data_IF_500104124568
#
_entry.id   IF_500104124568
#
_cell.length_a   1.000
_cell.length_b   1.000
_cell.length_c   1.000
_cell.angle_alpha   90.00
_cell.angle_beta   90.00
_cell.angle_gamma   90.00
#
_symmetry.space_group_name_H-M   'P 1'
#
loop_
_entity.id
_entity.type
_entity.pdbx_description
1 polymer ?
#
# COMPACT_ATOMS: atom_id res chain seq x y z
N UNK A 1 -9.88 16.27 -5.59
CA UNK A 1 -10.23 15.36 -5.72
C UNK A 1 -9.82 14.51 -4.73
N UNK A 2 -10.05 13.08 -4.33
CA UNK A 2 -9.28 12.04 -3.46
C UNK A 2 -8.12 11.22 -4.14
N UNK A 3 -6.89 11.94 -3.99
CA UNK A 3 -5.85 11.35 -4.07
C UNK A 3 -5.64 9.65 -4.66
N UNK A 4 -5.37 9.74 -5.50
CA UNK A 4 -5.78 7.59 -6.18
C UNK A 4 -4.52 7.02 -5.29
N UNK A 5 -4.48 5.89 -4.85
CA UNK A 5 -3.27 5.01 -3.90
C UNK A 5 -3.01 4.34 -4.94
N UNK A 6 -1.66 3.87 -4.93
CA UNK A 6 -0.81 2.79 -5.59
C UNK A 6 -1.78 1.81 -6.37
N UNK A 7 -2.34 1.21 -5.06
CA UNK A 7 -2.95 0.38 -4.39
C UNK A 7 -4.40 0.11 -5.47
N UNK A 8 -4.72 1.69 -5.69
CA UNK A 8 -6.24 1.43 -6.76
C UNK A 8 -5.57 1.36 -8.27
N UNK A 9 -4.45 1.14 -8.42
CA UNK A 9 -4.54 1.01 -9.46
C UNK A 9 -4.10 -0.83 -10.39
N UNK A 10 -4.15 -1.49 -8.99
CA UNK A 10 -4.29 -2.70 -9.28
C UNK A 10 -5.30 -3.56 -10.00
N UNK A 11 -5.40 -4.26 -10.59
CA UNK A 11 -6.07 -4.80 -11.41
C UNK A 11 -7.24 -5.50 -10.36
N UNK A 12 -8.63 -6.00 -10.75
CA UNK A 12 -9.38 -6.14 -10.10
C UNK A 12 -8.92 -8.09 -9.19
N UNK A 13 -8.48 -8.75 -10.58
CA UNK A 13 -8.20 -9.80 -10.09
C UNK A 13 -7.32 -10.75 -8.96
N UNK A 14 -6.53 -9.40 -9.06
CA UNK A 14 -4.83 -9.37 -8.50
C UNK A 14 -5.02 -8.78 -6.90
N UNK A 15 -6.70 -8.42 -6.49
CA UNK A 15 -6.33 -6.66 -5.29
C UNK A 15 -6.92 -7.64 -4.04
N UNK A 16 -6.40 -8.79 -3.91
CA UNK A 16 -6.70 -9.49 -2.59
C UNK A 16 -5.72 -9.77 -1.55
N UNK A 17 -4.70 -9.17 -1.60
CA UNK A 17 -3.58 -9.34 -0.46
C UNK A 17 -4.63 -8.70 0.74
N UNK A 18 -3.96 -9.74 2.13
CA UNK A 18 -4.79 -9.19 3.19
C UNK A 18 -4.02 -7.52 3.97
N UNK A 19 -2.93 -7.40 3.12
CA UNK A 19 -2.51 -6.17 3.54
C UNK A 19 -2.96 -4.61 3.28
N UNK A 20 -2.79 -5.20 1.74
CA UNK A 20 -3.12 -3.97 0.63
C UNK A 20 -4.52 -3.89 -0.27
N UNK A 21 -4.80 -5.43 -0.20
CA UNK A 21 -5.79 -5.34 -1.45
C UNK A 21 -6.96 -4.87 -1.06
N UNK A 22 -7.66 -4.41 -2.32
CA UNK A 22 -9.22 -3.96 -2.10
C UNK A 22 -10.71 -4.50 -2.09
N UNK A 23 -9.89 -5.37 -2.64
CA UNK A 23 -11.22 -6.76 -2.56
C UNK A 23 -11.01 -7.77 -1.61
N UNK A 24 -10.37 -7.48 -0.75
CA UNK A 24 -10.47 -8.39 0.75
C UNK A 24 -11.08 -7.82 2.17
N UNK A 25 -12.10 -7.95 1.97
CA UNK A 25 -13.40 -7.26 3.27
C UNK A 25 -12.82 -7.56 4.30
N UNK A 26 -11.83 -7.99 4.82
CA UNK A 26 -10.89 -7.98 6.11
C UNK A 26 -9.69 -8.05 6.00
N UNK A 27 -9.12 -6.93 5.26
CA UNK A 27 -8.32 -6.60 4.98
C UNK A 27 -7.55 -5.37 5.62
N UNK A 28 -6.11 -5.16 5.89
CA UNK A 28 -5.88 -3.66 6.30
C UNK A 28 -6.12 -2.92 5.75
N UNK A 29 -6.00 -2.89 3.81
CA UNK A 29 -6.20 -1.81 3.23
C UNK A 29 -5.45 -1.00 2.87
N UNK A 30 -4.21 -0.95 3.15
CA UNK A 30 -3.35 0.22 3.30
C UNK A 30 -3.16 0.77 2.23
N UNK A 31 -3.02 2.20 1.88
CA UNK A 31 -2.58 2.82 1.16
C UNK A 31 -1.71 3.74 0.70
N UNK A 32 -1.28 3.62 -0.08
CA UNK A 32 0.75 4.54 -0.65
C UNK A 32 0.23 5.44 -1.59
N UNK A 33 1.04 6.28 -1.31
CA UNK A 33 1.06 7.63 -2.05
C UNK A 33 2.78 8.56 -2.39
N UNK A 34 2.61 8.79 -3.26
CA UNK A 34 4.00 9.78 -3.74
C UNK A 34 3.75 10.93 -2.36
N UNK A 35 4.93 11.34 -1.60
CA UNK A 35 4.87 12.75 -0.98
C UNK A 35 4.86 13.80 -2.18
N UNK A 36 4.16 14.94 -2.02
CA UNK A 36 4.16 15.74 -2.73
C UNK A 36 5.47 16.60 -2.99
N UNK A 37 6.20 16.53 -1.71
CA UNK A 37 7.36 17.74 -1.72
C UNK A 37 8.90 16.71 -1.11
N UNK A 38 8.65 15.18 -1.86
CA UNK A 38 9.95 14.92 -1.56
C UNK A 38 9.58 13.23 -3.06
N UNK A 39 10.61 12.73 -2.51
CA UNK A 39 11.08 11.51 -3.54
C UNK A 39 10.35 10.43 -2.89
N UNK A 40 9.80 10.54 -1.78
CA UNK A 40 9.54 9.58 -0.92
C UNK A 40 7.93 8.85 -1.00
N UNK A 41 7.64 7.62 -0.15
CA UNK A 41 6.42 7.33 -0.55
C UNK A 41 6.02 7.38 1.12
N UNK A 42 4.59 7.53 0.84
CA UNK A 42 3.85 7.82 2.50
C UNK A 42 2.88 6.52 1.93
N UNK A 43 2.63 5.83 3.75
CA UNK A 43 1.60 4.87 3.65
C UNK A 43 1.31 5.64 5.21
N UNK A 44 0.01 5.73 5.48
CA UNK A 44 -0.16 5.87 7.40
C UNK A 44 -1.08 4.72 7.41
N UNK A 45 -0.85 4.17 8.43
CA UNK A 45 -2.10 3.13 9.42
C UNK A 45 -2.42 3.20 10.72
N UNK A 46 -3.54 3.11 10.78
CA UNK A 46 -3.92 3.24 12.02
C UNK A 46 -4.44 1.63 12.89
N UNK A 47 -3.59 0.62 13.58
CA UNK A 47 -3.71 -0.37 14.17
C UNK A 47 -5.18 -0.42 14.58
N UNK A 48 -5.90 -1.56 14.25
CA UNK A 48 -6.68 -2.33 14.92
C UNK A 48 -6.51 -2.99 16.23
N UNK A 49 -7.69 -3.10 17.67
CA UNK A 49 -7.48 -3.86 18.48
C UNK A 49 -6.87 -5.12 18.46
N UNK A 50 -7.07 -5.73 17.76
CA UNK A 50 -6.91 -7.15 17.51
C UNK A 50 -5.26 -7.39 16.85
N UNK A 51 -4.35 -6.03 16.66
CA UNK A 51 -3.17 -6.37 16.15
C UNK A 51 -1.98 -5.89 17.29
N UNK A 52 -2.98 -5.93 18.65
CA UNK A 52 -1.74 -5.70 19.79
C UNK A 52 -1.40 -6.92 20.04
N UNK A 53 0.30 -6.52 20.53
CA UNK A 53 0.91 -7.64 21.34
C UNK A 53 0.84 -7.56 22.33
N UNK A 54 1.06 -6.42 23.58
CA UNK A 54 0.58 -6.16 24.56
C UNK A 54 0.15 -4.95 24.66
N UNK A 55 -0.82 -4.92 26.11
CA UNK A 55 -1.27 -3.69 26.69
C UNK A 55 -0.33 -2.39 26.00
N UNK A 56 -0.97 -1.52 24.96
CA UNK A 56 -0.50 -0.33 24.26
C UNK A 56 0.20 -0.61 22.81
N UNK A 57 0.81 -1.84 22.99
CA UNK A 57 1.79 -1.97 21.96
C UNK A 57 1.54 -2.81 20.82
N UNK A 58 1.49 -2.95 19.64
CA UNK A 58 1.35 -3.26 18.30
C UNK A 58 2.22 -4.58 17.95
N UNK A 59 1.97 -5.60 17.65
CA UNK A 59 2.71 -6.91 17.34
C UNK A 59 3.56 -6.47 16.43
N UNK A 60 4.75 -7.07 16.18
CA UNK A 60 5.93 -7.11 15.16
C UNK A 60 5.30 -7.33 13.62
N UNK A 61 4.68 -8.13 13.67
CA UNK A 61 3.98 -9.11 12.51
C UNK A 61 3.14 -7.84 11.28
N UNK A 62 2.41 -7.04 12.05
CA UNK A 62 1.77 -6.29 11.37
C UNK A 62 2.39 -4.97 10.80
N UNK A 63 3.54 -4.63 11.76
CA UNK A 63 4.34 -3.52 11.06
C UNK A 63 5.05 -4.42 9.99
N UNK A 64 5.63 -5.47 10.59
CA UNK A 64 6.08 -6.52 9.11
C UNK A 64 5.59 -6.04 7.65
N UNK A 65 4.34 -6.67 8.04
CA UNK A 65 3.06 -6.37 6.60
C UNK A 65 2.90 -5.19 6.32
N UNK A 66 2.94 -4.37 7.07
CA UNK A 66 2.52 -3.14 6.49
C UNK A 66 3.76 -2.21 5.72
N UNK A 67 4.75 -2.51 6.27
CA UNK A 67 6.60 -2.16 5.46
C UNK A 67 6.41 -3.01 4.29
N UNK A 68 6.12 -4.21 4.15
CA UNK A 68 6.83 -5.31 3.26
C UNK A 68 5.23 -4.37 2.27
N UNK A 69 4.07 -4.23 1.98
CA UNK A 69 2.76 -4.08 1.58
C UNK A 69 3.14 -2.68 0.91
N UNK A 70 3.45 -1.41 2.04
CA UNK A 70 4.47 -0.22 1.31
C UNK A 70 4.95 -0.24 0.05
N UNK A 71 6.29 -1.25 0.82
CA UNK A 71 7.53 -1.20 -0.56
C UNK A 71 7.14 -1.94 -1.63
N UNK A 72 6.24 -3.22 -1.57
CA UNK A 72 6.12 -3.45 -2.75
C UNK A 72 5.15 -3.12 -3.70
N UNK A 73 4.00 -1.53 -3.33
CA UNK A 73 3.46 -0.56 -3.66
C UNK A 73 4.42 0.40 -4.56
N UNK A 74 5.22 0.89 -3.52
CA UNK A 74 6.34 1.64 -3.80
C UNK A 74 7.07 1.53 -5.26
N UNK A 75 7.53 0.45 -4.85
CA UNK A 75 8.64 -0.47 -6.03
C UNK A 75 7.97 -0.51 -7.28
N UNK A 76 6.62 -0.70 -7.32
CA UNK A 76 5.45 -0.80 -8.63
C UNK A 76 5.27 0.63 -8.73
N UNK A 77 5.08 1.29 -8.01
CA UNK A 77 4.64 2.70 -8.46
C UNK A 77 5.99 3.86 -9.17
N UNK A 78 7.46 2.89 -8.24
CA UNK A 78 8.66 3.53 -9.23
C UNK A 78 9.01 2.49 -10.42
N UNK A 79 8.76 1.91 -10.70
CA UNK A 79 8.71 1.61 -11.81
C UNK A 79 8.13 2.32 -12.67
N UNK A 80 6.85 2.53 -12.93
CA UNK A 80 5.87 3.32 -13.77
C UNK A 80 6.61 4.64 -13.97
N UNK A 81 7.19 5.07 -12.93
CA UNK A 81 8.32 6.54 -12.93
C UNK A 81 9.47 6.67 -13.70
N UNK A 82 9.88 5.36 -13.26
CA UNK A 82 11.29 5.09 -14.23
C UNK A 82 11.39 4.74 -15.65
N UNK A 83 9.92 4.46 -15.95
CA UNK A 83 9.54 3.94 -17.27
C UNK A 83 8.74 5.31 -18.11
N UNK A 84 8.68 6.38 -17.29
CA UNK A 84 8.17 7.46 -17.67
C UNK A 84 6.89 7.55 -17.97
N UNK A 85 5.83 6.70 -17.06
CA UNK A 85 4.50 5.97 -17.38
C UNK A 85 4.00 6.32 -16.31
N UNK A 86 2.34 6.61 -16.38
CA UNK A 86 1.07 6.73 -15.62
C UNK A 86 1.04 5.34 -15.04
N UNK A 87 1.28 4.87 -14.02
CA UNK A 87 0.32 3.91 -13.12
C UNK A 87 -0.94 3.53 -13.82
N UNK A 88 -0.86 2.15 -13.98
CA UNK A 88 -2.21 1.50 -14.75
C UNK A 88 -1.75 1.48 -16.48
N UNK A 89 -0.88 1.87 -16.49
CA UNK A 89 -1.49 1.97 -18.13
C UNK A 89 -0.42 0.21 -18.79
N UNK A 90 -0.79 -0.60 -19.51
CA UNK A 90 0.11 -1.03 -20.25
C UNK A 90 1.68 -0.83 -20.95
N UNK A 91 2.39 -1.82 -20.57
CA UNK A 91 3.71 -1.52 -21.35
C UNK A 91 3.89 -1.59 -22.75
N UNK A 92 4.39 -0.81 -23.58
CA UNK A 92 4.54 -0.20 -25.19
C UNK A 92 5.11 -2.00 -25.56
#
# INVERSE_FOLDING_TARGET
MTKKAFQDYYPDETSYCYGCGRNNDNGLHLKSYWDENSEESIATYTPRPEHMALPGYVYGGLIASIIDCHGTGTAAAAAYRAEGRDMGTKPD
#
